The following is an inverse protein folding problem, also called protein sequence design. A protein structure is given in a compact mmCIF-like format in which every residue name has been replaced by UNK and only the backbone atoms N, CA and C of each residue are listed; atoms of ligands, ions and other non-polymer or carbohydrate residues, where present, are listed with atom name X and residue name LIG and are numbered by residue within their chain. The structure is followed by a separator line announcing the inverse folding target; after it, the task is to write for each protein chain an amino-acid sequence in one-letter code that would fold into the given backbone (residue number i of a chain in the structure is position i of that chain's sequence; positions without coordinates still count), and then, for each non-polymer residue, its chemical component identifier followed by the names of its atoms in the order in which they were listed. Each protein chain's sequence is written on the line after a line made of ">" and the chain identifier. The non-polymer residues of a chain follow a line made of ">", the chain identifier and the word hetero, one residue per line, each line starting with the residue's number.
data_IF_913019475464
#
_entry.id   IF_913019475464
#
_cell.length_a   1.000
_cell.length_b   1.000
_cell.length_c   1.000
_cell.angle_alpha   90.00
_cell.angle_beta   90.00
_cell.angle_gamma   90.00
#
_symmetry.space_group_name_H-M   'P 1'
#
loop_
_entity.id
_entity.type
_entity.pdbx_description
1 polymer ?
#
# COMPACT_ATOMS: atom_id res chain seq x y z
N UNK A 1 38.48 -37.84 0.02
CA UNK A 1 38.40 -36.03 -0.48
C UNK A 1 36.80 -35.81 -0.22
N UNK A 2 36.56 -35.23 1.26
CA UNK A 2 35.13 -34.95 1.80
C UNK A 2 34.90 -33.34 1.12
N UNK A 3 34.13 -33.36 0.07
CA UNK A 3 33.07 -32.28 -0.37
C UNK A 3 32.47 -31.28 0.40
N UNK A 4 32.40 -30.66 2.04
CA UNK A 4 31.71 -29.97 2.48
C UNK A 4 32.09 -28.74 2.22
N UNK A 5 31.81 -28.00 1.83
CA UNK A 5 31.60 -26.48 1.40
C UNK A 5 30.47 -25.60 0.42
N UNK A 6 29.14 -25.84 1.28
CA UNK A 6 28.29 -24.83 0.22
C UNK A 6 26.76 -24.87 1.14
N UNK A 7 26.83 -25.03 2.40
CA UNK A 7 25.18 -24.99 3.38
C UNK A 7 25.38 -23.11 3.72
N UNK A 8 26.54 -22.85 3.79
CA UNK A 8 26.46 -21.13 3.86
C UNK A 8 26.16 -20.21 3.46
N UNK A 9 26.16 -20.37 1.72
CA UNK A 9 25.40 -19.17 0.96
C UNK A 9 23.89 -19.62 0.81
N UNK A 10 23.03 -20.31 1.49
CA UNK A 10 21.70 -20.57 1.32
C UNK A 10 20.84 -20.01 2.43
N UNK A 11 21.76 -19.37 3.54
CA UNK A 11 20.99 -18.72 4.59
C UNK A 11 21.46 -17.58 5.39
N UNK A 12 22.38 -17.15 3.79
CA UNK A 12 22.54 -15.88 3.93
C UNK A 12 21.17 -14.99 3.00
N UNK A 13 21.02 -15.67 1.81
CA UNK A 13 19.71 -14.90 1.06
C UNK A 13 18.44 -14.47 1.95
N UNK A 14 18.21 -15.66 2.98
CA UNK A 14 17.26 -15.10 3.63
C UNK A 14 17.26 -14.20 4.73
N UNK A 15 18.01 -13.51 5.22
CA UNK A 15 18.61 -12.24 5.89
C UNK A 15 18.53 -11.10 5.22
N UNK A 16 17.80 -10.66 4.72
CA UNK A 16 17.22 -9.06 4.48
C UNK A 16 17.45 -8.30 5.55
N UNK A 17 17.43 -7.70 6.37
CA UNK A 17 16.80 -6.98 7.12
C UNK A 17 15.24 -6.87 6.90
N UNK A 18 14.33 -7.38 7.08
CA UNK A 18 12.90 -6.28 7.06
C UNK A 18 13.07 -5.20 7.13
N UNK A 19 12.90 -4.64 6.03
CA UNK A 19 13.03 -2.61 5.53
C UNK A 19 12.49 -1.96 7.16
N UNK A 20 13.52 -1.37 7.53
CA UNK A 20 12.89 0.06 9.06
C UNK A 20 11.96 0.94 8.35
N UNK A 21 11.61 1.10 7.08
CA UNK A 21 11.03 1.68 6.81
C UNK A 21 9.11 1.27 5.83
N UNK A 22 8.08 1.77 6.07
CA UNK A 22 7.09 1.20 5.13
C UNK A 22 7.50 1.18 3.16
N UNK A 23 7.73 0.77 2.43
CA UNK A 23 7.60 0.81 0.84
C UNK A 23 6.05 0.73 -0.02
N UNK A 24 6.19 1.79 -0.27
CA UNK A 24 4.95 1.61 -1.19
C UNK A 24 5.03 1.61 -2.81
N UNK A 25 4.41 0.45 -3.40
CA UNK A 25 4.77 0.77 -4.89
C UNK A 25 3.10 1.13 -5.21
N UNK A 26 3.45 1.78 -6.07
CA UNK A 26 2.16 2.47 -7.08
C UNK A 26 1.99 1.51 -8.30
N UNK A 27 0.35 1.29 -8.29
CA UNK A 27 -0.11 0.86 -9.82
C UNK A 27 -0.95 1.74 -10.36
N UNK A 28 -1.49 2.22 -11.64
CA UNK A 28 -1.94 2.64 -12.55
C UNK A 28 -1.37 4.23 -12.72
N UNK A 29 -2.03 5.16 -13.37
CA UNK A 29 -1.37 6.63 -14.03
C UNK A 29 -2.29 7.22 -13.08
N UNK A 30 -1.97 8.03 -12.35
CA UNK A 30 -2.54 9.51 -11.35
C UNK A 30 -2.52 10.57 -11.91
N UNK A 31 -3.89 11.13 -11.89
CA UNK A 31 -4.20 12.24 -12.48
C UNK A 31 -4.12 13.50 -11.80
N UNK A 32 -3.15 13.20 -10.45
CA UNK A 32 -2.97 14.40 -9.23
C UNK A 32 -1.49 15.34 -10.19
N UNK A 33 -1.55 16.06 -9.35
CA UNK A 33 -0.30 16.96 -9.56
C UNK A 33 0.91 15.83 -8.99
N UNK A 34 2.24 16.47 -9.37
CA UNK A 34 3.33 15.53 -8.76
C UNK A 34 3.44 16.47 -7.09
N UNK A 35 3.02 17.41 -6.95
CA UNK A 35 2.51 17.78 -5.90
C UNK A 35 1.64 16.85 -4.78
N UNK A 36 0.42 17.10 -5.36
CA UNK A 36 -0.53 16.06 -4.63
C UNK A 36 -0.26 14.86 -4.06
N UNK A 37 0.63 14.05 -5.49
CA UNK A 37 0.87 12.74 -4.90
C UNK A 37 1.80 12.39 -4.36
N UNK A 38 2.46 13.26 -3.86
CA UNK A 38 4.10 13.46 -2.87
C UNK A 38 3.23 13.83 -1.43
N UNK A 39 2.51 14.96 -1.27
CA UNK A 39 1.40 14.87 -0.11
C UNK A 39 0.92 13.69 0.32
N UNK A 40 0.32 13.18 -0.60
CA UNK A 40 -0.86 11.88 -0.07
C UNK A 40 0.07 10.65 0.10
N UNK A 41 1.33 10.69 -0.93
CA UNK A 41 2.42 9.44 -0.43
C UNK A 41 2.95 9.62 0.93
N UNK A 42 3.30 10.53 1.33
CA UNK A 42 3.59 11.52 2.54
C UNK A 42 2.59 10.85 3.75
N UNK A 43 1.48 10.88 3.47
CA UNK A 43 0.29 10.82 4.81
C UNK A 43 -0.19 9.19 4.81
N UNK A 44 0.19 8.98 3.94
CA UNK A 44 -0.16 7.61 3.48
C UNK A 44 1.12 6.95 4.28
N UNK A 45 2.24 7.05 4.21
CA UNK A 45 3.41 6.33 4.76
C UNK A 45 3.65 7.25 6.36
N UNK A 46 3.30 8.23 6.65
CA UNK A 46 2.89 8.28 8.25
C UNK A 46 1.81 7.97 8.51
N UNK A 47 0.41 7.06 8.11
CA UNK A 47 -0.14 6.11 8.26
C UNK A 47 0.32 5.06 8.53
N UNK A 48 0.87 4.17 8.04
CA UNK A 48 1.81 3.00 8.11
C UNK A 48 2.80 3.12 9.20
N UNK A 49 3.60 4.20 9.22
CA UNK A 49 4.15 4.37 10.43
C UNK A 49 3.03 4.42 11.70
N UNK A 50 2.41 5.32 12.04
CA UNK A 50 1.34 5.33 13.10
C UNK A 50 0.84 4.05 13.83
N UNK A 51 0.63 3.18 13.01
CA UNK A 51 -0.10 1.51 12.93
C UNK A 51 1.23 0.81 13.02
N UNK A 52 1.99 0.68 13.24
CA UNK A 52 3.77 0.40 12.78
C UNK A 52 3.95 -0.48 12.56
N UNK A 53 3.27 -0.41 10.88
CA UNK A 53 3.92 -1.33 9.40
C UNK A 53 4.95 -0.45 8.93
N UNK A 54 5.67 -1.68 8.51
CA UNK A 54 7.18 -1.14 8.09
C UNK A 54 7.10 -2.57 6.78
N UNK A 55 6.16 -2.51 6.54
CA UNK A 55 6.08 -3.79 5.25
C UNK A 55 5.87 -3.20 3.79
N UNK A 56 6.02 -4.03 2.63
CA UNK A 56 5.49 -3.08 1.57
C UNK A 56 3.97 -3.03 1.52
N UNK A 57 3.62 -1.78 0.74
CA UNK A 57 2.44 -1.61 0.40
C UNK A 57 2.27 -1.05 -0.59
N UNK A 58 0.53 -1.41 -1.07
CA UNK A 58 0.11 -0.91 -2.68
C UNK A 58 -0.52 -0.04 -2.87
N UNK A 59 -0.57 0.80 -3.32
CA UNK A 59 -0.94 2.36 -3.71
C UNK A 59 -1.38 2.17 -5.59
N UNK A 60 -2.96 2.34 -5.41
CA UNK A 60 -3.57 1.83 -6.48
C UNK A 60 -4.30 2.95 -6.95
N UNK A 61 -4.11 3.64 -7.97
CA UNK A 61 -5.18 5.35 -8.97
C UNK A 61 -5.84 4.46 -9.34
N UNK A 62 -6.94 4.34 -8.78
CA UNK A 62 -8.40 4.18 -9.44
C UNK A 62 -8.83 4.61 -9.91
N UNK A 63 -9.19 4.56 -11.38
CA UNK A 63 -9.83 5.34 -12.31
C UNK A 63 -10.88 4.84 -12.48
N UNK A 64 -11.65 3.67 -12.01
CA UNK A 64 -12.57 3.24 -12.19
C UNK A 64 -11.96 1.51 -13.45
N UNK A 65 -11.16 1.48 -13.94
CA UNK A 65 -11.04 0.11 -15.12
C UNK A 65 -10.22 -0.67 -14.33
N UNK A 66 -10.20 -1.89 -14.89
CA UNK A 66 -9.46 -2.77 -14.59
C UNK A 66 -9.19 -3.18 -12.71
N UNK A 67 -9.96 -2.26 -12.06
CA UNK A 67 -9.95 -2.42 -10.31
C UNK A 67 -9.20 -3.76 -10.19
N UNK A 68 -10.51 -4.70 -10.42
CA UNK A 68 -10.14 -5.68 -9.87
C UNK A 68 -8.78 -6.79 -10.54
N UNK A 69 -8.16 -6.22 -11.58
CA UNK A 69 -7.16 -6.36 -12.09
C UNK A 69 -6.04 -6.41 -11.14
N UNK A 70 -5.79 -4.89 -11.25
CA UNK A 70 -4.79 -3.99 -10.26
C UNK A 70 -5.00 -5.40 -9.06
N UNK A 71 -5.82 -4.93 -8.27
CA UNK A 71 -6.23 -5.43 -6.72
C UNK A 71 -5.80 -6.88 -6.56
N UNK A 72 -5.91 -7.89 -7.66
CA UNK A 72 -5.37 -9.43 -7.40
C UNK A 72 -4.31 -9.05 -8.00
N UNK A 73 -3.33 -8.88 -8.79
CA UNK A 73 -1.98 -8.12 -8.74
C UNK A 73 -1.23 -8.22 -7.42
N UNK A 74 -2.10 -7.36 -7.01
CA UNK A 74 -1.18 -6.69 -5.48
C UNK A 74 -1.65 -7.70 -4.53
N UNK A 75 -2.74 -8.46 -4.70
CA UNK A 75 -3.21 -9.56 -3.53
C UNK A 75 -2.29 -10.55 -3.63
N UNK A 76 -1.55 -11.08 -4.50
CA UNK A 76 -0.73 -12.21 -4.77
C UNK A 76 0.59 -11.80 -3.92
N UNK A 77 0.62 -10.59 -3.44
CA UNK A 77 1.89 -10.36 -2.54
C UNK A 77 1.53 -10.12 -1.19
N UNK A 78 0.31 -10.67 -0.52
CA UNK A 78 -0.07 -10.42 0.51
C UNK A 78 0.56 -9.35 1.41
N UNK A 79 0.38 -7.99 0.47
CA UNK A 79 0.49 -6.85 1.48
C UNK A 79 -0.86 -5.90 1.31
N UNK A 80 -0.87 -4.71 1.92
CA UNK A 80 -2.09 -4.47 2.20
C UNK A 80 -2.32 -3.37 0.92
N UNK A 81 -3.04 -3.00 0.68
CA UNK A 81 -3.61 -3.00 -1.14
C UNK A 81 -4.24 -1.34 -0.46
N UNK A 82 -4.05 -0.13 -0.68
CA UNK A 82 -5.09 1.02 -0.52
C UNK A 82 -5.16 1.81 -1.65
N UNK A 83 -6.83 2.11 -2.09
CA UNK A 83 -7.46 2.65 -3.03
C UNK A 83 -7.64 3.65 -3.15
N UNK A 84 -6.95 5.01 -4.10
CA UNK A 84 -7.56 5.84 -4.36
C UNK A 84 -8.38 6.14 -5.67
N UNK A 85 -9.26 6.31 -5.27
CA UNK A 85 -10.57 6.55 -6.42
C UNK A 85 -10.07 8.28 -7.08
N UNK A 86 -10.08 8.13 -8.40
CA UNK A 86 -9.78 9.18 -8.59
C UNK A 86 -11.04 9.92 -9.58
N UNK A 87 -10.90 11.02 -9.47
CA UNK A 87 -11.97 11.79 -10.38
C UNK A 87 -13.62 12.16 -9.16
N UNK A 88 -13.46 11.21 -8.16
CA UNK A 88 -14.79 11.77 -7.30
C UNK A 88 -14.38 12.44 -6.04
N UNK A 89 -13.56 12.87 -5.97
CA UNK A 89 -12.62 14.35 -5.04
C UNK A 89 -12.64 13.81 -3.97
N UNK A 90 -11.66 13.60 -3.15
CA UNK A 90 -11.21 14.62 -2.69
C UNK A 90 -9.33 14.78 -2.82
N UNK A 91 -8.93 16.14 -2.93
CA UNK A 91 -7.13 16.19 -2.77
C UNK A 91 -7.06 15.95 -0.80
N UNK A 92 -6.69 14.78 -0.62
CA UNK A 92 -6.76 14.41 0.91
C UNK A 92 -5.32 15.08 1.48
N UNK A 93 -5.56 16.05 2.46
CA UNK A 93 -4.37 16.39 3.59
C UNK A 93 -4.72 16.45 4.68
N UNK A 94 -4.84 14.81 5.16
CA UNK A 94 -5.04 14.20 6.64
C UNK A 94 -6.29 14.55 6.88
N UNK A 95 -6.64 15.80 7.05
CA UNK A 95 -8.07 16.04 7.48
C UNK A 95 -9.31 16.17 6.95
N UNK A 96 -10.22 15.30 8.04
CA UNK A 96 -11.90 14.52 7.45
C UNK A 96 -11.53 13.48 6.47
N UNK A 97 -10.09 12.98 6.55
CA UNK A 97 -10.52 11.65 5.75
C UNK A 97 -9.35 10.56 6.50
N UNK A 98 -10.06 8.85 5.97
CA UNK A 98 -9.11 7.94 6.75
C UNK A 98 -9.26 6.82 4.87
N UNK A 99 -8.30 5.86 5.95
CA UNK A 99 -7.91 4.66 4.72
C UNK A 99 -9.26 3.64 5.64
N UNK A 100 -10.08 3.28 5.14
CA UNK A 100 -11.13 2.49 5.61
C UNK A 100 -10.65 0.89 4.84
N UNK A 101 -10.96 -0.04 5.80
CA UNK A 101 -11.02 -1.32 5.43
C UNK A 101 -12.26 -1.38 4.52
N UNK A 102 -11.99 -1.79 3.28
CA UNK A 102 -13.46 -2.96 2.80
C UNK A 102 -13.69 -4.18 3.27
N UNK A 103 -14.34 -4.22 3.95
CA UNK A 103 -14.70 -5.36 4.63
C UNK A 103 -15.15 -6.62 3.79
N UNK A 104 -16.33 -5.94 2.91
CA UNK A 104 -16.69 -6.88 1.87
C UNK A 104 -15.78 -7.36 1.43
N UNK A 105 -14.73 -6.80 0.69
CA UNK A 105 -13.34 -7.72 -0.18
C UNK A 105 -12.71 -8.84 0.30
N UNK A 106 -13.12 -9.86 0.09
CA UNK A 106 -12.57 -11.13 0.59
C UNK A 106 -10.84 -11.20 1.28
N UNK A 107 -10.05 -10.26 0.46
CA UNK A 107 -9.13 -10.51 1.16
C UNK A 107 -8.43 -9.89 3.01
N UNK A 108 -9.63 -9.17 2.94
CA UNK A 108 -9.37 -8.09 4.44
C UNK A 108 -8.13 -7.29 4.06
N UNK A 109 -7.53 -7.14 3.24
CA UNK A 109 -6.27 -6.43 2.99
C UNK A 109 -6.27 -4.99 2.05
N UNK A 110 -7.88 -4.76 1.60
CA UNK A 110 -7.85 -3.56 1.13
C UNK A 110 -8.68 -2.30 1.36
N UNK A 111 -7.77 -1.20 1.68
CA UNK A 111 -8.62 -0.11 1.99
C UNK A 111 -8.76 0.78 0.90
N UNK A 112 -9.90 1.65 1.30
CA UNK A 112 -10.58 2.49 0.40
C UNK A 112 -10.47 3.76 0.93
N UNK A 113 -9.99 4.77 0.26
CA UNK A 113 -10.14 6.45 1.01
C UNK A 113 -11.39 6.72 1.05
N UNK A 114 -11.57 7.48 1.90
CA UNK A 114 -13.19 7.54 2.57
C UNK A 114 -12.90 9.33 3.20
N UNK A 115 -13.99 9.59 3.28
CA UNK A 115 -14.38 10.93 4.01
C UNK A 115 -14.73 10.68 5.43
N UNK A 116 -13.80 10.87 6.77
CA UNK A 116 -14.27 10.83 8.02
C UNK A 116 -15.54 12.03 8.12
N UNK A 117 -16.69 11.12 7.95
CA UNK A 117 -17.88 11.59 8.34
C UNK A 117 -17.98 11.85 9.94
N UNK A 118 -17.85 13.31 10.52
CA UNK A 118 -18.06 13.72 11.73
C UNK A 118 -19.56 12.93 12.33
N UNK A 119 -19.80 11.93 13.16
CA UNK A 119 -20.97 11.75 13.90
C UNK A 119 -21.51 12.79 14.59
N UNK A 120 -22.33 13.55 13.82
CA UNK A 120 -23.49 13.93 15.03
C UNK A 120 -24.02 13.54 16.12
#
# INVERSE_FOLDING_TARGET
>A
MKKYLNLASALIASLKPKSQSPEIDTCGQSLLTPEQQQTLMEWLFASLIGVGYFGKAHLIWDDGKDRELQIFTALMRNEPIFLYSQGTRPTPTAEGYCWRLLAEHPSLRVYELQVEVEGK
#
